data_IF_703379055838
#
_entry.id   IF_703379055838
#
_cell.length_a   1.000
_cell.length_b   1.000
_cell.length_c   1.000
_cell.angle_alpha   90.00
_cell.angle_beta   90.00
_cell.angle_gamma   90.00
#
_symmetry.space_group_name_H-M   'P 1'
#
loop_
_entity.id
_entity.type
_entity.pdbx_description
1 polymer ?
#
# COMPACT_ATOMS: atom_id res chain seq x y z
N UNK A 1 -52.46 -12.01 61.28
CA UNK A 1 -53.42 -12.57 60.26
C UNK A 1 -52.72 -12.61 58.66
N UNK A 2 -52.25 -13.85 58.53
CA UNK A 2 -51.15 -14.04 57.15
C UNK A 2 -50.15 -13.10 56.28
N UNK A 3 -49.22 -13.35 55.92
CA UNK A 3 -48.60 -14.50 55.59
C UNK A 3 -47.23 -14.41 55.06
N UNK A 4 -46.05 -15.26 55.22
CA UNK A 4 -45.04 -15.37 55.06
C UNK A 4 -45.03 -15.13 53.42
N UNK A 5 -43.75 -14.19 52.60
CA UNK A 5 -43.32 -14.83 51.49
C UNK A 5 -41.63 -14.23 51.33
N UNK A 6 -40.99 -15.13 50.97
CA UNK A 6 -39.39 -15.78 50.94
C UNK A 6 -38.60 -14.39 49.97
N UNK A 7 -38.09 -14.40 50.20
CA UNK A 7 -36.92 -13.94 49.42
C UNK A 7 -35.86 -14.99 48.82
N UNK A 8 -36.32 -15.11 47.56
CA UNK A 8 -35.31 -15.78 46.49
C UNK A 8 -34.45 -15.50 46.20
N UNK A 9 -33.40 -15.36 46.32
CA UNK A 9 -32.34 -15.51 44.88
C UNK A 9 -31.83 -15.74 44.04
N UNK A 10 -32.17 -14.69 43.07
CA UNK A 10 -31.64 -15.04 41.78
C UNK A 10 -30.53 -14.69 40.85
N UNK A 11 -29.96 -15.85 40.95
CA UNK A 11 -28.74 -15.58 40.77
C UNK A 11 -28.49 -15.39 38.88
N UNK A 12 -28.24 -14.14 38.54
CA UNK A 12 -28.40 -14.23 36.57
C UNK A 12 -26.68 -14.56 36.49
N UNK A 13 -26.79 -16.30 35.87
CA UNK A 13 -25.83 -16.35 35.40
C UNK A 13 -25.89 -15.96 34.00
N UNK A 14 -24.74 -14.69 33.57
CA UNK A 14 -24.52 -14.23 32.54
C UNK A 14 -23.78 -15.44 31.67
N UNK A 15 -24.20 -16.62 30.63
CA UNK A 15 -24.11 -17.63 29.88
C UNK A 15 -23.49 -16.32 28.89
N UNK A 16 -22.29 -15.98 28.58
CA UNK A 16 -21.69 -15.51 27.42
C UNK A 16 -21.19 -16.11 26.53
N UNK A 17 -22.43 -16.97 25.41
CA UNK A 17 -22.10 -17.44 24.25
C UNK A 17 -21.04 -17.10 23.36
N UNK A 18 -19.75 -17.49 23.94
CA UNK A 18 -18.83 -16.94 22.52
C UNK A 18 -19.15 -17.66 21.29
N UNK A 19 -19.73 -16.70 20.48
CA UNK A 19 -19.79 -17.27 19.12
C UNK A 19 -18.36 -17.16 18.30
N UNK A 20 -17.42 -17.97 18.96
CA UNK A 20 -16.37 -18.28 17.92
C UNK A 20 -17.43 -18.72 16.63
N UNK A 21 -17.48 -17.54 15.65
CA UNK A 21 -17.02 -17.57 14.03
C UNK A 21 -15.65 -18.29 13.89
N UNK A 22 -15.54 -19.47 13.77
CA UNK A 22 -14.62 -20.11 12.90
C UNK A 22 -14.55 -19.22 11.33
N UNK A 23 -13.96 -18.32 11.21
CA UNK A 23 -13.35 -17.57 10.01
C UNK A 23 -13.10 -19.31 9.35
N UNK A 24 -14.19 -19.49 8.61
CA UNK A 24 -13.71 -20.60 7.46
C UNK A 24 -13.01 -19.63 6.46
N UNK A 25 -11.88 -19.50 6.37
CA UNK A 25 -10.96 -18.87 5.15
C UNK A 25 -10.69 -20.01 3.93
N UNK A 26 -11.50 -20.33 3.18
CA UNK A 26 -11.34 -21.59 2.22
C UNK A 26 -10.47 -20.94 1.08
N UNK A 27 -10.48 -19.48 0.57
CA UNK A 27 -10.03 -19.23 -0.48
C UNK A 27 -9.78 -20.21 -1.13
N UNK A 28 -11.28 -21.04 -1.33
CA UNK A 28 -11.63 -22.24 -2.44
C UNK A 28 -11.67 -21.62 -4.10
N UNK A 29 -11.63 -19.90 -4.51
CA UNK A 29 -12.38 -19.72 -5.77
C UNK A 29 -11.19 -19.48 -6.26
N UNK A 30 -9.89 -19.67 -5.94
CA UNK A 30 -8.30 -19.59 -6.60
C UNK A 30 -8.09 -20.92 -5.98
N UNK A 31 -8.78 -22.36 -5.84
CA UNK A 31 -7.99 -23.71 -5.33
C UNK A 31 -7.68 -24.16 -6.77
N UNK A 32 -6.63 -25.00 -7.22
CA UNK A 32 -6.38 -25.63 -8.27
C UNK A 32 -7.49 -26.52 -8.46
N UNK A 33 -8.29 -26.58 -9.51
CA UNK A 33 -8.59 -27.27 -10.68
C UNK A 33 -7.53 -28.68 -10.64
N UNK A 34 -7.86 -29.88 -10.12
CA UNK A 34 -7.03 -30.58 -10.82
C UNK A 34 -6.90 -31.15 -11.74
N UNK A 35 -7.88 -31.17 -13.27
CA UNK A 35 -8.06 -31.07 -14.49
C UNK A 35 -7.88 -30.17 -14.88
N UNK A 36 -7.63 -29.29 -14.22
CA UNK A 36 -7.39 -27.62 -15.15
C UNK A 36 -6.03 -28.03 -16.05
N UNK A 37 -5.80 -27.48 -17.49
CA UNK A 37 -4.71 -27.19 -18.01
C UNK A 37 -3.95 -25.97 -17.83
N UNK A 38 -2.97 -25.34 -17.79
CA UNK A 38 -2.04 -23.85 -16.70
C UNK A 38 -0.88 -24.15 -18.09
N UNK A 39 -1.49 -23.11 -18.69
CA UNK A 39 -0.51 -22.30 -19.23
C UNK A 39 0.73 -21.82 -18.86
N UNK A 40 1.09 -21.52 -17.44
CA UNK A 40 2.17 -21.11 -16.26
C UNK A 40 1.99 -22.14 -15.42
N UNK A 41 3.16 -22.84 -15.34
CA UNK A 41 2.74 -23.36 -13.84
C UNK A 41 4.59 -22.98 -13.12
N UNK A 42 4.29 -22.61 -11.89
CA UNK A 42 4.73 -21.48 -11.51
C UNK A 42 5.58 -22.36 -9.88
N UNK A 43 6.33 -23.37 -9.44
CA UNK A 43 7.01 -23.62 -8.54
C UNK A 43 7.93 -22.84 -7.48
N UNK A 44 7.53 -21.82 -6.58
CA UNK A 44 8.32 -21.60 -5.95
C UNK A 44 9.13 -22.18 -4.58
N UNK A 45 9.94 -22.34 -4.08
CA UNK A 45 10.46 -23.26 -2.93
C UNK A 45 11.11 -22.15 -2.17
N UNK A 46 11.47 -21.88 -1.25
CA UNK A 46 11.80 -21.31 -0.15
C UNK A 46 13.68 -20.91 -0.33
N UNK A 47 13.95 -19.45 -0.90
CA UNK A 47 15.13 -19.13 -0.94
C UNK A 47 15.66 -19.38 -2.12
N UNK A 48 14.34 -19.31 -3.21
CA UNK A 48 14.31 -19.31 -4.74
C UNK A 48 13.19 -18.01 -5.28
N UNK A 49 13.85 -17.43 -5.87
CA UNK A 49 13.04 -16.45 -6.96
C UNK A 49 12.92 -17.60 -7.97
N UNK A 50 11.65 -17.30 -8.75
CA UNK A 50 11.27 -17.99 -9.74
C UNK A 50 10.46 -17.24 -10.81
N UNK A 51 11.49 -17.17 -11.87
CA UNK A 51 10.57 -16.40 -13.13
C UNK A 51 10.24 -17.37 -14.20
N UNK A 52 8.91 -16.87 -14.65
CA UNK A 52 8.78 -17.48 -16.11
C UNK A 52 8.35 -16.60 -17.40
N UNK A 53 8.56 -16.47 -18.59
CA UNK A 53 8.30 -15.23 -19.66
C UNK A 53 7.34 -16.39 -20.77
N UNK A 54 6.24 -15.77 -21.01
CA UNK A 54 5.06 -16.17 -21.97
C UNK A 54 4.90 -15.29 -22.71
N UNK A 55 5.31 -16.03 -24.17
CA UNK A 55 4.54 -14.99 -24.85
C UNK A 55 2.88 -15.07 -25.39
N UNK A 56 2.19 -14.34 -25.32
CA UNK A 56 0.82 -14.47 -25.08
C UNK A 56 0.19 -13.72 -26.34
N UNK A 57 -0.66 -14.40 -26.98
CA UNK A 57 -1.44 -13.65 -28.26
C UNK A 57 -2.44 -12.94 -28.58
N UNK A 58 -3.31 -13.55 -27.55
CA UNK A 58 -4.34 -12.48 -26.86
C UNK A 58 -5.23 -13.43 -25.57
N UNK A 59 -5.67 -12.33 -24.80
CA UNK A 59 -6.66 -12.71 -23.96
C UNK A 59 -6.37 -12.86 -22.28
N UNK A 60 -6.24 -13.70 -21.67
CA UNK A 60 -6.02 -14.30 -20.56
C UNK A 60 -5.12 -15.23 -20.64
N UNK A 61 -4.05 -15.56 -19.27
CA UNK A 61 -3.30 -17.29 -19.01
C UNK A 61 -4.26 -17.53 -18.09
N UNK A 62 -3.79 -18.92 -17.76
CA UNK A 62 -4.48 -19.55 -16.77
C UNK A 62 -3.24 -20.23 -16.21
N UNK A 63 -2.67 -19.45 -15.24
CA UNK A 63 -1.61 -19.81 -14.21
C UNK A 63 -1.63 -20.46 -12.74
N UNK A 64 -1.12 -21.47 -12.76
CA UNK A 64 -0.92 -21.95 -11.19
C UNK A 64 0.50 -21.59 -10.65
N UNK A 65 0.84 -21.63 -9.29
CA UNK A 65 1.37 -20.88 -8.67
C UNK A 65 1.82 -21.44 -7.12
N UNK A 66 2.43 -22.40 -7.20
CA UNK A 66 2.76 -23.06 -6.11
C UNK A 66 3.83 -22.49 -5.37
N UNK A 67 3.33 -22.24 -3.73
CA UNK A 67 4.86 -21.76 -2.79
C UNK A 67 4.98 -22.64 -1.79
N UNK A 68 6.07 -23.07 -1.76
CA UNK A 68 6.66 -24.08 -0.77
C UNK A 68 7.53 -23.63 0.43
N UNK A 69 7.47 -23.55 2.09
CA UNK A 69 8.42 -22.71 3.02
C UNK A 69 8.78 -23.76 3.76
N UNK A 70 9.73 -24.11 4.13
CA UNK A 70 10.23 -25.29 5.03
C UNK A 70 10.59 -25.11 6.57
N UNK A 71 10.24 -23.85 7.08
CA UNK A 71 10.13 -23.09 8.21
C UNK A 71 9.37 -21.87 8.99
N UNK A 72 8.66 -21.48 7.68
CA UNK A 72 8.05 -20.24 8.08
C UNK A 72 6.41 -20.15 7.46
N UNK A 73 5.38 -20.61 8.18
CA UNK A 73 4.28 -20.67 7.69
C UNK A 73 3.85 -19.25 7.27
N UNK A 74 3.13 -19.03 5.78
CA UNK A 74 2.43 -18.28 5.57
C UNK A 74 1.26 -17.74 5.76
N UNK A 75 1.01 -15.91 5.79
CA UNK A 75 0.04 -15.72 6.41
C UNK A 75 -0.79 -14.52 5.49
N UNK A 76 0.35 -14.37 4.62
CA UNK A 76 -0.62 -13.38 3.31
C UNK A 76 -0.31 -13.37 1.95
N UNK A 77 -0.47 -13.35 0.94
CA UNK A 77 0.05 -13.37 -0.40
C UNK A 77 -0.41 -11.82 -1.18
N UNK A 78 0.90 -11.47 -1.51
CA UNK A 78 0.40 -10.02 -2.15
C UNK A 78 0.91 -10.36 -3.91
N UNK A 79 0.54 -9.63 -4.56
CA UNK A 79 0.28 -10.16 -6.31
C UNK A 79 0.28 -8.33 -6.59
N UNK A 80 1.41 -7.61 -6.78
CA UNK A 80 1.12 -6.79 -8.18
C UNK A 80 1.51 -7.06 -9.87
N UNK A 81 0.68 -5.91 -10.33
CA UNK A 81 1.35 -6.29 -12.25
C UNK A 81 1.52 -4.83 -12.24
N UNK A 82 2.71 -4.64 -13.54
CA UNK A 82 3.29 -3.33 -13.77
C UNK A 82 2.91 -3.75 -15.42
N UNK A 83 1.66 -2.90 -15.83
CA UNK A 83 1.30 -3.01 -17.10
C UNK A 83 2.47 -2.31 -18.56
N UNK A 84 2.78 -2.46 -19.35
CA UNK A 84 3.95 -1.77 -19.76
C UNK A 84 4.75 -1.02 -19.78
N UNK A 85 5.04 -1.46 -18.24
CA UNK A 85 6.44 -0.66 -18.25
C UNK A 85 5.80 0.71 -17.19
N UNK A 86 4.65 0.49 -16.35
CA UNK A 86 3.83 2.11 -16.24
C UNK A 86 3.80 2.11 -14.84
N UNK A 87 4.89 1.35 -14.01
CA UNK A 87 4.69 1.24 -12.68
C UNK A 87 4.16 0.12 -12.06
N UNK A 88 4.34 -0.10 -10.61
CA UNK A 88 3.81 -1.56 -10.32
C UNK A 88 2.59 -1.08 -9.64
N UNK A 89 1.84 -1.81 -9.77
CA UNK A 89 0.08 -1.38 -8.91
C UNK A 89 -0.09 -3.01 -8.13
N UNK A 90 -1.05 -2.72 -7.54
CA UNK A 90 -1.77 -3.80 -6.79
C UNK A 90 -2.43 -4.90 -7.27
N UNK A 91 -2.41 -6.10 -7.93
CA UNK A 91 -3.10 -6.78 -9.04
C UNK A 91 -4.64 -7.39 -7.40
N UNK A 92 -5.76 -6.85 -7.82
CA UNK A 92 -6.88 -7.23 -7.86
C UNK A 92 -7.65 -8.88 -8.27
N UNK A 93 -7.31 -9.57 -7.64
CA UNK A 93 -8.46 -10.80 -8.63
C UNK A 93 -9.68 -10.31 -8.23
N UNK A 94 -10.02 -11.01 -9.33
CA UNK A 94 -11.53 -11.38 -9.86
C UNK A 94 -12.38 -12.17 -9.31
N UNK A 95 -12.21 -12.92 -8.43
CA UNK A 95 -12.61 -14.10 -7.91
C UNK A 95 -13.00 -13.50 -6.43
N UNK A 96 -14.30 -14.01 -5.42
CA UNK A 96 -14.44 -13.53 -4.43
C UNK A 96 -14.07 -14.13 -2.81
N UNK A 97 -12.28 -14.13 -3.78
CA UNK A 97 -11.34 -14.10 -2.26
C UNK A 97 -11.57 -13.20 -1.00
N UNK A 98 -11.04 -13.95 -0.25
CA UNK A 98 -10.76 -13.52 1.45
C UNK A 98 -9.63 -12.41 1.09
N UNK A 99 -9.79 -11.11 1.04
CA UNK A 99 -9.03 -10.17 1.01
C UNK A 99 -8.91 -9.37 1.95
N UNK A 100 -7.94 -8.74 2.19
CA UNK A 100 -7.61 -8.32 3.76
C UNK A 100 -7.67 -6.86 3.91
N UNK A 101 -7.69 -6.07 4.24
CA UNK A 101 -7.81 -4.66 4.11
C UNK A 101 -6.89 -3.67 3.39
N UNK A 102 -5.31 -4.22 3.40
CA UNK A 102 -4.80 -3.71 2.58
C UNK A 102 -4.60 -4.38 0.58
N UNK A 103 -5.96 -5.07 0.73
CA UNK A 103 -5.66 -6.11 -0.68
C UNK A 103 -5.17 -7.36 -0.68
N UNK A 104 -4.62 -7.12 0.33
CA UNK A 104 -3.55 -8.91 0.29
C UNK A 104 -4.77 -9.80 0.37
N UNK A 105 -4.55 -11.10 -0.13
CA UNK A 105 -4.87 -12.23 0.17
C UNK A 105 -4.79 -12.83 1.42
N UNK A 106 -5.48 -13.31 2.50
CA UNK A 106 -5.92 -13.72 3.63
C UNK A 106 -5.13 -15.31 3.36
N UNK A 107 -4.37 -16.04 4.29
CA UNK A 107 -3.79 -17.02 4.18
C UNK A 107 -4.14 -17.57 5.49
N UNK A 108 -4.40 -16.68 6.61
CA UNK A 108 -4.24 -17.09 8.16
C UNK A 108 -5.08 -17.86 8.81
N UNK A 109 -6.24 -18.59 8.05
CA UNK A 109 -6.77 -19.71 8.20
C UNK A 109 -6.42 -20.99 8.46
N UNK A 110 -5.56 -21.06 7.01
CA UNK A 110 -5.03 -22.41 6.92
C UNK A 110 -3.39 -22.44 7.59
N UNK A 111 -2.92 -20.88 7.68
CA UNK A 111 -1.34 -20.80 8.18
C UNK A 111 0.03 -22.16 7.73
N UNK A 112 -0.15 -22.01 6.86
CA UNK A 112 0.14 -23.18 6.49
C UNK A 112 1.86 -23.14 5.90
N UNK A 113 2.50 -24.38 5.17
CA UNK A 113 3.87 -23.87 4.89
C UNK A 113 3.67 -24.18 3.50
N UNK A 114 2.63 -25.13 2.86
CA UNK A 114 2.93 -25.15 1.62
C UNK A 114 1.17 -24.25 0.57
N UNK A 115 1.11 -23.49 -0.11
CA UNK A 115 0.27 -23.20 -1.11
C UNK A 115 0.10 -23.35 -2.27
N UNK A 116 -0.94 -23.74 -2.76
CA UNK A 116 -1.09 -23.95 -4.67
C UNK A 116 -2.32 -23.17 -4.96
N UNK A 117 -2.13 -22.27 -6.26
CA UNK A 117 -2.95 -21.24 -6.28
C UNK A 117 -3.49 -21.46 -7.70
N UNK A 118 -4.45 -21.13 -8.19
CA UNK A 118 -4.95 -20.97 -9.79
C UNK A 118 -5.21 -19.23 -10.01
N UNK A 119 -4.53 -18.97 -11.09
CA UNK A 119 -5.05 -17.36 -11.12
C UNK A 119 -5.63 -17.54 -12.98
N UNK A 120 -6.37 -16.57 -12.92
CA UNK A 120 -6.67 -15.89 -14.75
C UNK A 120 -5.99 -14.93 -14.66
N UNK A 121 -4.79 -14.53 -15.51
CA UNK A 121 -4.08 -13.43 -15.09
C UNK A 121 -4.37 -12.71 -16.91
N UNK A 122 -5.29 -11.63 -16.49
CA UNK A 122 -5.85 -11.20 -17.57
C UNK A 122 -5.00 -10.39 -18.51
N UNK A 123 -4.82 -9.93 -20.03
CA UNK A 123 -4.36 -9.37 -20.48
C UNK A 123 -4.75 -7.60 -20.65
N UNK A 124 -4.84 -6.34 -19.94
CA UNK A 124 -5.05 -5.50 -20.18
C UNK A 124 -5.49 -5.13 -21.66
N UNK A 125 -6.85 -4.81 -22.44
CA UNK A 125 -7.10 -4.10 -22.97
C UNK A 125 -6.64 -2.51 -23.87
N UNK A 126 -6.24 -2.87 -24.34
CA UNK A 126 -5.55 -1.57 -25.04
C UNK A 126 -3.72 -1.64 -25.44
N UNK A 127 -3.44 -2.75 -25.22
CA UNK A 127 -2.27 -3.08 -25.18
C UNK A 127 -1.38 -3.52 -26.52
N UNK A 128 -0.80 -3.26 -27.68
CA UNK A 128 -0.65 -3.59 -28.77
C UNK A 128 0.80 -4.10 -28.82
N UNK A 129 1.41 -3.43 -27.60
CA UNK A 129 3.36 -4.20 -27.64
C UNK A 129 3.03 -3.94 -26.33
N UNK A 130 4.66 -4.50 -25.87
CA UNK A 130 5.44 -4.44 -24.27
C UNK A 130 4.89 -5.80 -23.46
N UNK A 131 5.19 -5.49 -22.08
CA UNK A 131 4.83 -6.63 -21.35
C UNK A 131 3.83 -6.30 -20.33
N UNK A 132 3.36 -7.60 -19.69
CA UNK A 132 2.50 -7.68 -17.90
C UNK A 132 3.34 -8.44 -17.38
N UNK A 133 4.22 -7.92 -16.40
CA UNK A 133 4.89 -8.57 -15.11
C UNK A 133 3.91 -8.67 -14.05
N UNK A 134 3.35 -9.43 -13.61
CA UNK A 134 2.82 -10.29 -12.39
C UNK A 134 4.03 -10.77 -11.70
N UNK A 135 3.72 -9.90 -10.59
CA UNK A 135 4.48 -10.31 -8.98
C UNK A 135 3.94 -11.14 -8.11
N UNK A 136 4.44 -12.37 -7.58
CA UNK A 136 3.77 -12.60 -6.47
C UNK A 136 4.44 -12.79 -5.17
N UNK A 137 4.28 -13.23 -4.09
CA UNK A 137 5.20 -13.21 -2.46
C UNK A 137 4.34 -13.56 -1.59
N UNK A 138 4.38 -14.34 -1.08
CA UNK A 138 4.08 -14.57 0.54
C UNK A 138 4.98 -14.12 1.40
N UNK A 139 3.88 -13.30 2.83
CA UNK A 139 4.77 -12.93 4.02
C UNK A 139 4.43 -13.99 5.33
N UNK A 140 4.81 -13.52 6.49
CA UNK A 140 4.41 -14.08 7.53
C UNK A 140 3.68 -13.09 8.45
N UNK A 141 3.41 -12.08 8.04
CA UNK A 141 2.42 -11.12 8.59
C UNK A 141 1.88 -10.31 7.54
N UNK A 142 1.63 -8.73 8.10
CA UNK A 142 1.56 -7.89 6.98
C UNK A 142 2.89 -7.27 6.45
N UNK A 143 2.57 -7.27 5.00
CA UNK A 143 3.80 -6.77 4.30
C UNK A 143 3.33 -5.49 3.91
N UNK A 144 4.12 -5.20 2.79
CA UNK A 144 4.08 -3.93 1.75
C UNK A 144 4.68 -4.43 -0.11
N UNK A 145 3.22 -3.76 -0.39
CA UNK A 145 3.17 -4.08 -1.92
C UNK A 145 4.64 -3.69 -2.65
N UNK A 146 5.16 -2.47 -2.13
CA UNK A 146 6.65 -1.98 -2.67
C UNK A 146 7.83 -2.01 -1.98
N UNK A 147 7.50 -3.14 -0.83
CA UNK A 147 8.85 -3.76 -0.22
C UNK A 147 8.48 -5.73 0.25
N UNK A 148 8.61 -6.49 -0.79
CA UNK A 148 9.17 -7.71 -1.07
C UNK A 148 9.96 -8.27 0.27
N UNK A 149 10.30 -7.79 0.78
CA UNK A 149 11.91 -8.28 1.95
C UNK A 149 10.63 -7.98 3.07
N UNK A 150 9.93 -7.14 2.93
CA UNK A 150 8.87 -6.64 4.27
C UNK A 150 7.76 -7.92 4.78
N UNK A 151 8.98 -8.87 5.77
CA UNK A 151 8.50 -10.49 6.17
C UNK A 151 8.24 -11.28 5.55
N UNK A 152 9.22 -11.03 4.11
CA UNK A 152 9.19 -12.50 3.36
C UNK A 152 9.06 -13.54 3.84
N UNK A 153 8.32 -14.69 3.56
CA UNK A 153 7.96 -16.48 4.18
C UNK A 153 8.65 -16.64 2.52
N UNK A 154 7.96 -16.79 0.99
CA UNK A 154 8.65 -17.14 -0.14
C UNK A 154 8.22 -16.15 -0.96
N UNK A 155 9.24 -16.10 -2.21
CA UNK A 155 9.38 -15.43 -3.44
C UNK A 155 10.02 -14.55 -3.31
N UNK A 156 10.45 -13.12 -3.86
CA UNK A 156 9.46 -12.88 -4.87
C UNK A 156 9.23 -14.02 -6.35
N UNK A 157 8.44 -14.10 -7.11
CA UNK A 157 8.48 -14.86 -8.17
C UNK A 157 7.43 -14.50 -9.46
N UNK A 158 7.88 -14.28 -10.38
CA UNK A 158 7.03 -13.65 -11.51
C UNK A 158 6.88 -14.03 -12.75
N UNK A 159 5.82 -13.78 -13.14
CA UNK A 159 5.35 -14.10 -14.37
C UNK A 159 5.28 -12.50 -15.26
N UNK A 160 5.92 -13.04 -16.35
CA UNK A 160 5.93 -11.55 -17.61
C UNK A 160 5.26 -12.32 -18.58
N UNK A 161 4.77 -11.73 -18.95
CA UNK A 161 3.76 -12.04 -20.37
C UNK A 161 4.37 -11.10 -21.59
N UNK A 162 4.57 -11.40 -23.16
CA UNK A 162 5.38 -10.03 -23.52
C UNK A 162 3.73 -10.42 -24.92
N UNK A 163 3.93 -9.12 -25.52
CA UNK A 163 2.81 -8.56 -27.00
C UNK A 163 3.76 -8.03 -27.77
N UNK A 164 3.76 -8.48 -28.36
CA UNK A 164 3.88 -7.77 -29.96
C UNK A 164 5.24 -7.55 -29.91
N UNK A 165 5.92 -6.61 -29.99
CA UNK A 165 7.78 -6.17 -29.79
C UNK A 165 8.41 -6.56 -28.68
N UNK A 166 7.74 -6.84 -27.68
CA UNK A 166 7.78 -7.07 -25.85
C UNK A 166 8.52 -5.88 -25.54
N UNK A 167 8.19 -4.31 -26.59
CA UNK A 167 8.93 -3.33 -26.15
C UNK A 167 7.98 -1.97 -25.39
N UNK A 168 8.16 -1.85 -24.35
CA UNK A 168 7.50 -0.99 -23.37
C UNK A 168 7.70 0.40 -23.73
N UNK A 169 6.24 1.05 -23.95
CA UNK A 169 6.54 2.98 -24.00
C UNK A 169 6.99 3.23 -23.44
N UNK A 170 7.49 4.58 -23.44
CA UNK A 170 7.99 5.47 -22.00
C UNK A 170 6.76 5.34 -20.73
N UNK A 171 7.17 5.68 -19.81
CA UNK A 171 6.55 5.75 -18.86
C UNK A 171 6.15 6.97 -18.19
N UNK A 172 4.66 7.46 -17.95
CA UNK A 172 4.12 8.34 -18.09
C UNK A 172 4.58 8.81 -16.08
N UNK A 173 4.34 10.18 -15.65
CA UNK A 173 4.18 10.50 -14.55
C UNK A 173 2.82 10.07 -13.85
N UNK A 174 2.68 9.37 -12.57
CA UNK A 174 1.73 9.17 -12.07
C UNK A 174 1.19 10.25 -11.32
N UNK A 175 0.25 11.17 -11.53
CA UNK A 175 -0.52 11.79 -10.94
C UNK A 175 -1.40 11.85 -10.14
N UNK A 176 -1.53 12.46 -8.69
CA UNK A 176 -2.70 12.47 -8.07
C UNK A 176 -3.16 14.20 -7.73
N UNK A 177 -4.37 14.50 -8.11
CA UNK A 177 -4.65 15.47 -8.14
C UNK A 177 -5.76 15.91 -6.96
N UNK A 178 -5.98 17.25 -5.94
CA UNK A 178 -6.75 17.36 -5.45
C UNK A 178 -6.70 16.58 -3.88
N UNK A 179 -5.44 16.66 -3.63
CA UNK A 179 -5.24 15.58 -2.20
C UNK A 179 -5.58 16.69 -1.04
N UNK A 180 -6.36 16.46 0.21
CA UNK A 180 -6.66 17.25 1.32
C UNK A 180 -6.12 16.39 1.95
N UNK A 181 -4.87 17.44 2.60
CA UNK A 181 -3.95 16.48 4.16
C UNK A 181 -4.69 17.27 5.03
N UNK A 182 -5.66 16.61 6.22
CA UNK A 182 -5.90 17.47 7.37
C UNK A 182 -4.84 17.68 8.10
N UNK A 183 -5.17 18.74 9.21
CA UNK A 183 -4.22 18.46 10.29
C UNK A 183 -4.94 17.65 11.24
N UNK A 184 -3.65 17.04 11.83
CA UNK A 184 -3.62 15.92 12.96
C UNK A 184 -4.84 16.19 14.16
N UNK A 185 -5.46 15.28 14.10
CA UNK A 185 -6.30 15.46 15.54
C UNK A 185 -5.52 14.51 16.79
N UNK A 186 -5.19 14.77 18.39
CA UNK A 186 -4.35 14.19 18.87
C UNK A 186 -4.91 12.29 18.88
N UNK A 187 -6.47 12.12 18.83
CA UNK A 187 -6.81 10.47 18.65
C UNK A 187 -6.74 9.94 17.42
N UNK A 188 -6.02 10.53 15.92
CA UNK A 188 -5.75 10.10 15.23
C UNK A 188 -6.34 10.36 13.70
N UNK A 189 -7.98 10.70 14.30
CA UNK A 189 -9.22 10.76 13.46
C UNK A 189 -9.35 11.16 12.36
N UNK A 190 -7.92 12.01 11.82
CA UNK A 190 -7.86 12.76 10.80
C UNK A 190 -6.78 12.02 9.62
N UNK A 191 -7.47 12.46 8.38
CA UNK A 191 -6.84 12.04 7.14
C UNK A 191 -5.72 12.68 6.77
N UNK A 192 -4.61 12.48 7.58
CA UNK A 192 -3.38 13.02 7.66
C UNK A 192 -2.56 12.60 6.77
N UNK A 193 -2.48 11.13 6.11
CA UNK A 193 -1.51 10.54 5.76
C UNK A 193 -1.86 10.32 3.97
N UNK A 194 -0.77 11.13 3.14
CA UNK A 194 -1.23 10.17 1.34
C UNK A 194 -0.25 8.87 1.26
N UNK A 195 -0.82 8.48 0.17
CA UNK A 195 -0.50 6.65 -0.30
C UNK A 195 0.17 7.63 -1.26
N UNK A 196 1.25 7.30 -1.99
CA UNK A 196 1.81 7.23 -3.29
C UNK A 196 1.52 6.07 -4.20
N UNK A 197 1.19 4.61 -3.04
CA UNK A 197 0.71 3.52 -3.92
C UNK A 197 -0.22 3.81 -4.56
N UNK A 198 -1.67 3.95 -3.97
CA UNK A 198 -3.06 4.28 -4.82
C UNK A 198 -3.46 5.49 -4.87
N UNK A 199 -2.88 6.84 -4.10
CA UNK A 199 -3.22 7.69 -4.02
C UNK A 199 -4.26 8.33 -2.95
N UNK A 200 -4.58 7.54 -1.90
CA UNK A 200 -5.25 7.31 -0.99
C UNK A 200 -4.81 8.01 -0.07
N UNK A 201 -5.69 8.76 0.78
CA UNK A 201 -5.62 9.40 2.34
C UNK A 201 -6.10 8.92 3.13
N UNK A 202 -5.39 8.70 4.43
CA UNK A 202 -5.39 7.44 5.50
C UNK A 202 -5.53 8.09 7.00
N UNK A 203 -6.70 7.96 7.61
CA UNK A 203 -6.23 8.34 9.29
C UNK A 203 -5.46 7.36 9.82
N UNK A 204 -4.69 8.15 11.01
CA UNK A 204 -3.59 7.80 11.62
C UNK A 204 -4.21 6.15 12.80
N UNK A 205 -5.74 6.23 12.73
CA UNK A 205 -6.47 5.19 13.53
C UNK A 205 -6.70 4.20 12.69
N UNK A 206 -6.38 3.94 12.11
CA UNK A 206 -6.59 2.77 11.16
C UNK A 206 -5.04 2.35 10.70
N UNK A 207 -4.17 2.60 10.98
CA UNK A 207 -3.27 2.26 10.56
C UNK A 207 -2.44 0.57 10.50
N UNK A 208 -2.76 -0.11 11.40
CA UNK A 208 -2.29 -1.51 11.64
C UNK A 208 -2.41 -2.08 10.13
N UNK A 209 -3.42 -1.93 9.13
CA UNK A 209 -3.30 -2.66 7.81
C UNK A 209 -2.61 -1.75 6.83
N UNK A 210 -2.71 -0.45 7.16
CA UNK A 210 -1.93 0.75 6.18
C UNK A 210 -0.69 1.19 6.50
N UNK A 211 -0.14 0.87 7.69
CA UNK A 211 0.95 1.92 7.66
C UNK A 211 2.02 1.91 7.06
N UNK A 212 2.04 0.75 6.19
CA UNK A 212 3.00 0.43 5.13
C UNK A 212 3.08 1.12 4.17
N UNK A 213 1.50 1.79 4.09
CA UNK A 213 1.33 2.65 2.62
C UNK A 213 1.30 4.06 2.72
N UNK A 214 1.73 4.58 4.24
CA UNK A 214 1.76 6.00 4.34
C UNK A 214 3.17 6.97 4.31
N UNK A 215 2.94 7.24 2.90
CA UNK A 215 4.54 7.58 3.05
C UNK A 215 4.87 9.54 3.55
N UNK A 216 3.95 10.33 3.31
CA UNK A 216 4.24 11.50 4.45
C UNK A 216 2.84 12.26 4.65
N UNK A 217 3.21 13.22 5.34
CA UNK A 217 1.57 13.68 6.32
C UNK A 217 1.82 15.39 6.62
N UNK A 218 0.70 16.00 6.53
CA UNK A 218 0.55 17.62 6.93
C UNK A 218 0.74 17.33 8.28
N UNK A 219 1.30 18.81 8.89
CA UNK A 219 1.13 18.75 10.24
C UNK A 219 1.68 20.58 10.21
N UNK A 220 0.44 21.65 10.74
CA UNK A 220 0.70 22.94 10.91
C UNK A 220 1.30 23.36 12.65
N UNK A 221 2.66 23.10 12.10
CA UNK A 221 3.61 23.98 13.87
C UNK A 221 2.81 24.93 14.43
N UNK A 222 2.22 25.03 15.48
CA UNK A 222 2.13 26.45 16.26
C UNK A 222 3.03 26.70 17.41
N UNK A 223 3.37 27.66 17.70
CA UNK A 223 4.87 28.09 17.74
C UNK A 223 5.10 30.10 17.67
N UNK A 224 6.13 30.09 17.76
CA UNK A 224 6.32 31.72 17.49
C UNK A 224 6.22 32.18 16.12
N UNK A 225 7.03 30.66 15.14
CA UNK A 225 6.96 30.72 13.82
C UNK A 225 6.04 29.53 13.31
N UNK A 226 4.55 30.03 13.13
CA UNK A 226 3.86 29.42 12.84
C UNK A 226 3.65 28.90 11.44
N UNK A 227 3.68 27.98 11.01
CA UNK A 227 4.01 27.49 9.78
C UNK A 227 3.61 26.07 9.09
N UNK A 228 2.96 26.00 8.01
CA UNK A 228 2.82 24.37 7.45
C UNK A 228 4.04 23.43 6.88
N UNK A 229 3.65 22.19 7.04
CA UNK A 229 4.60 21.49 7.32
C UNK A 229 4.75 19.99 6.34
N UNK A 230 5.53 19.49 5.81
CA UNK A 230 5.20 17.98 5.44
C UNK A 230 6.40 17.19 6.02
N UNK A 231 5.61 15.84 6.45
CA UNK A 231 6.75 15.70 7.15
C UNK A 231 6.68 13.52 6.98
N UNK A 232 7.34 13.15 7.04
CA UNK A 232 7.60 11.68 6.53
C UNK A 232 6.54 10.94 7.50
N UNK A 233 6.01 9.63 7.12
CA UNK A 233 5.30 9.19 8.18
C UNK A 233 6.30 8.22 9.68
N UNK A 234 7.73 8.22 8.93
CA UNK A 234 8.84 8.09 9.37
C UNK A 234 9.35 8.65 11.16
N UNK A 235 9.38 9.96 10.33
CA UNK A 235 9.88 11.26 11.28
C UNK A 235 8.95 12.03 11.60
N UNK A 236 7.28 11.52 11.85
CA UNK A 236 6.18 12.57 11.99
C UNK A 236 6.90 12.59 13.50
N UNK A 237 6.02 14.05 13.90
CA UNK A 237 6.30 14.83 15.24
C UNK A 237 5.52 14.09 16.08
N UNK A 238 6.06 13.83 17.55
CA UNK A 238 5.51 12.74 18.57
C UNK A 238 4.68 13.67 19.21
N UNK A 239 5.19 14.66 19.23
CA UNK A 239 4.65 16.10 20.83
C UNK A 239 3.58 16.27 19.29
N UNK A 240 3.10 16.00 18.08
CA UNK A 240 2.06 16.37 17.40
C UNK A 240 0.58 15.24 17.75
N UNK A 241 1.12 13.95 17.27
CA UNK A 241 1.05 13.06 17.51
C UNK A 241 1.98 11.75 17.59
N UNK A 242 1.48 10.69 18.79
CA UNK A 242 2.94 9.81 18.57
C UNK A 242 2.11 8.69 17.80
N UNK A 243 2.31 8.16 16.44
CA UNK A 243 2.15 7.56 15.67
C UNK A 243 2.37 6.01 15.77
N UNK A 244 3.43 5.04 16.22
CA UNK A 244 3.10 4.22 16.82
C UNK A 244 2.40 3.26 17.91
N UNK A 245 1.76 4.62 18.41
CA UNK A 245 0.81 4.46 19.83
C UNK A 245 -0.58 4.52 19.26
N UNK A 246 -0.86 5.12 18.14
CA UNK A 246 -2.14 5.50 17.81
C UNK A 246 -2.73 4.36 16.53
N UNK A 247 -1.37 4.26 15.83
CA UNK A 247 -1.62 3.12 14.93
C UNK A 247 -1.10 1.93 15.35
N UNK A 248 -0.82 1.68 16.71
CA UNK A 248 -0.52 0.19 17.02
C UNK A 248 0.69 -0.50 16.01
N UNK A 249 1.55 0.14 15.74
CA UNK A 249 2.66 -0.22 15.33
C UNK A 249 3.92 0.08 15.53
N UNK A 250 4.93 -0.67 15.04
CA UNK A 250 6.00 0.25 15.32
C UNK A 250 6.91 1.65 14.38
N UNK A 251 8.04 2.15 14.64
CA UNK A 251 8.36 2.96 13.93
C UNK A 251 9.37 2.52 12.69
N UNK A 252 9.51 1.13 12.63
CA UNK A 252 10.59 0.48 11.48
C UNK A 252 9.35 0.13 10.23
N UNK A 253 7.73 0.15 10.66
CA UNK A 253 6.99 -0.07 9.71
C UNK A 253 6.65 1.07 8.89
N UNK A 254 7.31 2.60 9.35
CA UNK A 254 6.32 3.40 8.84
C UNK A 254 7.64 4.07 7.63
N UNK A 255 7.38 4.50 6.53
CA UNK A 255 7.85 4.88 5.82
C UNK A 255 8.64 6.27 5.47
N UNK A 256 9.87 6.11 4.68
CA UNK A 256 10.88 7.22 5.02
C UNK A 256 10.37 8.13 3.81
N UNK A 257 9.96 9.28 3.47
CA UNK A 257 10.02 9.97 2.37
C UNK A 257 11.14 11.27 2.74
N UNK A 258 12.05 11.76 1.83
CA UNK A 258 13.22 12.82 1.91
C UNK A 258 12.68 13.75 0.67
N UNK A 259 12.69 15.26 1.70
CA UNK A 259 12.09 16.55 0.86
C UNK A 259 13.17 17.25 0.49
N UNK A 260 12.84 18.15 0.02
CA UNK A 260 13.99 18.72 -1.31
C UNK A 260 13.08 20.34 -1.92
N UNK A 261 13.29 21.72 -0.87
CA UNK A 261 12.88 22.70 -1.87
C UNK A 261 13.59 22.94 -3.17
N UNK A 262 12.32 23.35 -4.14
CA UNK A 262 12.97 22.93 -5.45
C UNK A 262 12.58 24.77 -5.66
N UNK A 263 13.33 25.50 -6.82
CA UNK A 263 12.73 27.00 -7.51
C UNK A 263 11.90 26.65 -8.48
N UNK A 264 11.28 25.39 -9.04
CA UNK A 264 10.36 25.38 -10.02
C UNK A 264 9.12 26.07 -9.32
N UNK A 265 8.21 26.87 -10.90
CA UNK A 265 7.17 27.28 -10.54
C UNK A 265 6.06 25.80 -10.96
N UNK A 266 4.73 26.79 -10.53
CA UNK A 266 3.38 25.64 -10.85
C UNK A 266 3.42 25.49 -12.56
N UNK A 267 3.72 26.33 -13.07
CA UNK A 267 3.93 25.97 -14.88
C UNK A 267 5.01 24.72 -15.00
N UNK A 268 6.22 25.17 -14.21
CA UNK A 268 7.03 23.80 -14.97
C UNK A 268 6.62 22.55 -14.32
N UNK A 269 5.83 22.75 -12.97
CA UNK A 269 5.13 21.61 -12.39
C UNK A 269 3.95 20.78 -13.05
N UNK A 270 3.19 21.77 -14.00
CA UNK A 270 2.82 21.37 -15.13
C UNK A 270 3.25 20.82 -16.03
N UNK A 271 3.94 21.66 -16.55
CA UNK A 271 5.02 20.65 -17.85
C UNK A 271 5.67 19.49 -17.80
N UNK A 272 5.39 18.65 -16.83
CA UNK A 272 6.16 17.23 -15.87
C UNK A 272 5.25 16.41 -16.54
N UNK A 273 5.57 15.29 -17.99
CA UNK A 273 4.81 14.51 -18.25
C UNK A 273 5.29 13.10 -18.29
N UNK A 274 6.13 12.89 -17.99
CA UNK A 274 6.81 11.62 -18.58
C UNK A 274 7.98 11.47 -17.27
N UNK A 275 7.83 10.07 -16.66
CA UNK A 275 8.99 9.70 -15.56
C UNK A 275 10.27 10.31 -15.67
N UNK A 276 10.87 10.40 -16.76
CA UNK A 276 12.60 10.71 -16.77
C UNK A 276 12.67 12.10 -16.54
N UNK A 277 11.45 13.13 -16.89
CA UNK A 277 11.37 14.44 -16.52
C UNK A 277 11.82 14.78 -14.72
N UNK A 278 11.51 13.40 -13.61
CA UNK A 278 11.60 13.59 -12.64
C UNK A 278 12.99 13.37 -12.20
N UNK A 279 13.72 11.88 -12.66
CA UNK A 279 14.91 11.55 -12.84
C UNK A 279 16.23 12.48 -12.34
N UNK A 280 16.33 13.81 -12.82
CA UNK A 280 17.36 14.85 -12.18
C UNK A 280 17.06 15.64 -11.19
N UNK A 281 16.00 15.11 -10.03
CA UNK A 281 15.50 16.59 -9.11
C UNK A 281 16.39 16.18 -8.05
N UNK A 282 16.92 17.40 -7.67
CA UNK A 282 18.05 17.66 -6.62
C UNK A 282 17.36 17.27 -5.58
N UNK A 283 16.77 15.79 -5.07
CA UNK A 283 16.34 15.36 -3.45
C UNK A 283 17.20 13.94 -3.86
N UNK A 284 17.43 13.65 -2.55
CA UNK A 284 18.00 12.48 -2.07
C UNK A 284 17.63 11.43 -0.62
N UNK A 285 18.02 10.20 -0.42
CA UNK A 285 17.41 10.02 1.03
C UNK A 285 18.77 10.64 1.97
N UNK A 286 19.11 11.45 1.27
CA UNK A 286 20.65 12.17 2.54
C UNK A 286 19.49 13.54 2.41
N UNK A 287 18.39 13.82 1.81
CA UNK A 287 17.57 15.40 2.27
C UNK A 287 16.64 15.11 3.54
N UNK A 288 16.52 16.08 4.18
CA UNK A 288 15.58 15.99 4.98
C UNK A 288 14.50 14.87 5.16
N UNK A 289 13.43 14.47 5.92
CA UNK A 289 12.40 14.11 6.25
C UNK A 289 11.58 14.92 6.68
N UNK A 290 11.96 16.40 6.59
CA UNK A 290 10.72 17.37 7.03
C UNK A 290 11.24 18.36 5.93
N UNK A 291 10.04 19.22 5.82
CA UNK A 291 10.00 20.39 5.18
C UNK A 291 9.08 21.12 5.77
N UNK A 292 9.38 22.83 5.91
CA UNK A 292 8.48 23.49 6.77
C UNK A 292 8.56 24.32 5.43
N UNK A 293 7.59 25.70 6.64
CA UNK A 293 7.35 27.22 5.59
C UNK A 293 7.07 27.20 4.60
N UNK A 294 6.22 26.39 4.27
CA UNK A 294 5.40 25.58 2.68
C UNK A 294 4.42 26.92 2.29
N UNK A 295 4.19 27.45 1.30
CA UNK A 295 3.09 28.52 1.16
C UNK A 295 2.77 28.18 0.46
N UNK A 296 1.07 28.94 0.15
CA UNK A 296 0.70 28.42 -1.90
C UNK A 296 1.52 28.70 -2.58
N UNK A 297 1.44 27.74 -3.76
CA UNK A 297 2.57 28.01 -5.03
C UNK A 297 3.94 27.30 -4.97
N UNK A 298 4.27 27.04 -3.88
CA UNK A 298 5.57 25.77 -3.66
C UNK A 298 5.60 24.59 -4.09
N UNK A 299 6.74 24.57 -5.07
CA UNK A 299 6.70 23.35 -4.99
C UNK A 299 8.18 22.36 -4.30
N UNK A 300 7.78 21.44 -3.68
CA UNK A 300 8.66 20.16 -3.27
C UNK A 300 8.85 19.31 -3.96
N UNK A 301 10.32 18.81 -4.03
CA UNK A 301 11.01 17.86 -4.79
C UNK A 301 10.98 16.74 -3.67
N UNK A 302 10.38 15.11 -3.75
CA UNK A 302 10.39 14.35 -2.84
C UNK A 302 11.46 12.88 -3.63
N UNK A 303 11.89 12.18 -2.74
CA UNK A 303 12.15 10.99 -2.86
C UNK A 303 12.03 10.14 -1.84
N UNK A 304 10.99 8.92 -2.18
CA UNK A 304 10.25 7.51 -1.65
C UNK A 304 11.97 6.85 -0.91
N UNK A 305 11.56 6.14 0.41
CA UNK A 305 12.82 5.01 0.71
C UNK A 305 13.10 3.92 -0.53
N UNK A 306 11.95 3.55 -1.07
CA UNK A 306 12.26 2.98 -2.32
C UNK A 306 12.69 3.64 -3.48
N UNK A 307 13.04 4.74 -3.42
CA UNK A 307 13.59 5.58 -4.79
C UNK A 307 13.48 6.05 -5.62
N UNK A 308 11.89 6.18 -5.73
CA UNK A 308 10.90 6.31 -6.41
C UNK A 308 11.02 8.14 -6.03
N UNK A 309 11.44 9.52 -6.81
CA UNK A 309 11.51 10.44 -7.04
C UNK A 309 9.91 11.60 -7.78
N UNK A 310 9.49 12.55 -7.14
CA UNK A 310 8.36 13.26 -7.49
C UNK A 310 8.39 14.68 -6.94
N UNK A 311 7.30 15.25 -7.51
CA UNK A 311 7.01 16.82 -7.21
C UNK A 311 5.59 17.07 -6.58
N UNK A 312 5.62 17.61 -5.58
CA UNK A 312 4.06 18.21 -4.99
C UNK A 312 4.01 19.52 -4.41
N UNK A 313 2.94 20.13 -5.47
CA UNK A 313 2.60 21.16 -5.44
C UNK A 313 1.70 21.84 -4.30
N UNK A 314 1.79 22.81 -3.60
CA UNK A 314 0.80 23.61 -2.35
C UNK A 314 -0.33 24.25 -3.28
N UNK A 315 -1.51 23.56 -3.59
CA UNK A 315 -2.66 24.28 -4.05
C UNK A 315 -3.10 25.43 -3.60
N UNK A 316 -3.46 25.07 -1.89
CA UNK A 316 -4.54 25.76 -0.50
C UNK A 316 -3.91 25.40 0.49
N UNK A 317 -3.98 26.74 1.56
CA UNK A 317 -3.38 25.85 2.98
C UNK A 317 -5.11 26.42 3.73
N UNK A 318 -5.91 26.01 4.52
CA UNK A 318 -6.74 26.51 5.79
C UNK A 318 -5.83 26.21 7.10
N UNK A 319 -4.68 27.15 7.45
CA UNK A 319 -4.09 27.33 8.67
C UNK A 319 -4.32 27.31 10.05
N UNK A 320 -3.66 25.79 10.45
CA UNK A 320 -3.92 25.55 12.18
C UNK A 320 -3.89 24.36 12.33
N UNK A 321 -4.02 23.54 13.67
CA UNK A 321 -4.72 22.19 14.41
C UNK A 321 -5.48 21.79 14.52
N UNK A 322 -6.54 22.53 14.15
CA UNK A 322 -8.29 22.20 14.63
C UNK A 322 -8.76 21.37 13.30
N UNK A 323 -9.95 20.79 13.47
CA UNK A 323 -10.33 19.94 12.33
C UNK A 323 -11.11 19.98 11.41
N UNK A 324 -11.00 21.44 10.83
CA UNK A 324 -10.85 22.14 9.75
C UNK A 324 -9.77 23.02 9.21
N UNK A 325 -8.98 22.33 9.74
CA UNK A 325 -7.61 23.02 8.89
C UNK A 325 -6.56 22.29 7.99
N UNK A 326 -6.16 21.84 6.75
CA UNK A 326 -5.63 21.42 6.37
C UNK A 326 -4.94 21.92 5.38
N UNK A 327 -3.83 21.20 4.32
CA UNK A 327 -2.89 21.69 3.31
C UNK A 327 -3.72 20.69 1.82
N UNK A 328 -4.28 21.28 0.72
CA UNK A 328 -4.69 20.55 -0.64
C UNK A 328 -3.14 20.69 -1.39
N UNK A 329 -3.11 19.65 -2.35
CA UNK A 329 -1.76 19.76 -3.01
C UNK A 329 -1.97 18.87 -4.20
N UNK A 330 -1.18 18.85 -5.41
CA UNK A 330 -0.97 18.01 -6.41
C UNK A 330 0.29 17.45 -6.22
N UNK A 331 0.23 15.64 -6.79
CA UNK A 331 1.20 14.99 -6.78
C UNK A 331 1.79 14.53 -8.30
N UNK A 332 2.84 14.56 -8.37
CA UNK A 332 3.66 13.84 -9.77
C UNK A 332 4.55 13.08 -9.59
N UNK A 333 4.46 12.09 -9.60
CA UNK A 333 5.57 10.77 -9.14
C UNK A 333 5.88 9.83 -9.97
N UNK A 334 7.17 9.47 -10.32
CA UNK A 334 7.94 8.43 -10.78
C UNK A 334 6.99 6.98 -10.48
N UNK A 335 5.93 6.65 -11.44
CA UNK A 335 5.38 4.84 -11.59
C UNK A 335 6.66 4.24 -10.96
#
# INVERSE_FOLDING_TARGET
MRKFDSYRRVMLSLTVVGMLAAACDDNDEIAVDPNAEFDVVLDVPSETNEDVTVTSSQGSITAKVHFTSTDKSMKRLYITENVGGQGEEIYEPKEDIDLKADGSIDLTGKNDEDFEFQFELPVPSGITAGTVVYKFWTTTGNGDFRDVNQRLAVGPATITLVYGSGTNEEADVKTYNDLTLAAPLGDGSSETFVSLLDGEIYRIDQGVEFVSYWDFGYVYLMGEDKHATLTSSYDYLTEVVNIPVVASTTKEELNKTYFATTTMSSEDFDAVDESDDLANLAVSNQSAQTVSFLEVGDVVAFQTQYGKKGLIRIDDIAPGNGSDDWMKIDIKVQP
#
